data_IF_310595949582
#
_entry.id   IF_310595949582
#
_cell.length_a   1.000
_cell.length_b   1.000
_cell.length_c   1.000
_cell.angle_alpha   90.00
_cell.angle_beta   90.00
_cell.angle_gamma   90.00
#
_symmetry.space_group_name_H-M   'P 1'
#
loop_
_entity.id
_entity.type
_entity.pdbx_description
1 polymer ?
#
# COMPACT_ATOMS: atom_id res chain seq x y z
N UNK A 1 -32.93 24.87 -5.92
CA UNK A 1 -31.88 25.35 -6.06
C UNK A 1 -31.86 26.81 -6.26
N UNK A 2 -31.12 27.65 -5.29
CA UNK A 2 -30.86 29.17 -6.02
C UNK A 2 -29.19 29.43 -6.15
N UNK A 3 -28.78 29.83 -6.98
CA UNK A 3 -27.13 29.86 -7.50
C UNK A 3 -26.39 29.67 -6.67
N UNK A 4 -26.68 30.54 -5.28
CA UNK A 4 -25.94 30.78 -4.66
C UNK A 4 -25.56 29.39 -3.74
N UNK A 5 -26.35 28.32 -3.62
CA UNK A 5 -26.18 26.66 -2.83
C UNK A 5 -25.41 26.26 -4.25
N UNK A 6 -25.19 26.38 -5.87
CA UNK A 6 -24.88 25.88 -6.63
C UNK A 6 -22.99 26.30 -6.89
N UNK A 7 -22.78 27.87 -6.04
CA UNK A 7 -21.73 28.56 -6.07
C UNK A 7 -21.08 27.66 -4.94
N UNK A 8 -21.48 27.36 -3.86
CA UNK A 8 -21.21 26.74 -2.68
C UNK A 8 -20.58 25.40 -3.01
N UNK A 9 -21.41 24.77 -3.58
CA UNK A 9 -21.17 23.27 -4.12
C UNK A 9 -19.51 23.05 -4.74
N UNK A 10 -19.57 24.06 -5.84
CA UNK A 10 -18.55 24.07 -7.01
C UNK A 10 -16.97 24.77 -5.64
N UNK A 11 -17.51 25.82 -5.08
CA UNK A 11 -16.38 25.92 -4.57
C UNK A 11 -16.06 24.81 -3.65
N UNK A 12 -16.44 24.22 -3.05
CA UNK A 12 -16.39 23.29 -1.78
C UNK A 12 -16.41 21.51 -2.65
N UNK A 13 -16.70 21.59 -3.70
CA UNK A 13 -15.95 20.45 -4.54
C UNK A 13 -14.71 20.48 -5.35
N UNK A 14 -13.82 21.72 -5.35
CA UNK A 14 -12.82 21.52 -5.72
C UNK A 14 -11.65 21.63 -4.89
N UNK A 15 -11.95 22.40 -3.45
CA UNK A 15 -11.56 21.74 -2.01
C UNK A 15 -11.04 20.33 -2.12
N UNK A 16 -12.50 19.50 -2.60
CA UNK A 16 -12.19 18.18 -1.82
C UNK A 16 -11.33 17.45 -3.42
N UNK A 17 -10.54 18.28 -4.47
CA UNK A 17 -10.11 17.63 -5.62
C UNK A 17 -11.42 16.70 -6.14
N UNK A 18 -13.10 17.78 -6.46
CA UNK A 18 -13.94 16.97 -7.44
C UNK A 18 -14.10 17.96 -8.34
N UNK A 19 -14.56 17.62 -9.13
CA UNK A 19 -14.60 18.43 -10.71
C UNK A 19 -15.91 18.19 -11.10
N UNK A 20 -16.54 19.64 -11.37
CA UNK A 20 -17.95 20.07 -11.92
C UNK A 20 -17.28 19.93 -13.68
N UNK A 21 -17.82 18.62 -14.29
CA UNK A 21 -17.52 18.82 -15.82
C UNK A 21 -18.45 19.53 -16.64
N UNK A 22 -17.86 20.34 -17.55
CA UNK A 22 -18.86 21.07 -18.05
C UNK A 22 -20.11 20.05 -18.82
N UNK A 23 -21.00 20.33 -19.30
CA UNK A 23 -22.03 19.91 -19.67
C UNK A 23 -22.06 19.71 -20.94
N UNK A 24 -22.06 18.42 -21.47
CA UNK A 24 -22.09 17.91 -23.56
C UNK A 24 -23.18 18.33 -24.11
N UNK A 25 -22.86 18.76 -25.52
CA UNK A 25 -23.83 19.14 -26.74
C UNK A 25 -25.06 19.06 -26.05
N UNK A 26 -25.13 17.74 -26.07
CA UNK A 26 -26.35 16.80 -25.98
C UNK A 26 -27.29 17.56 -24.91
N UNK A 27 -26.57 17.20 -23.62
CA UNK A 27 -26.78 17.49 -22.27
C UNK A 27 -27.70 19.16 -22.38
N UNK A 28 -26.66 20.33 -23.19
CA UNK A 28 -26.77 21.36 -23.41
C UNK A 28 -28.27 21.34 -24.35
N UNK A 29 -28.62 20.71 -25.21
CA UNK A 29 -29.83 20.82 -26.23
C UNK A 29 -30.74 20.62 -25.37
N UNK A 30 -31.13 19.38 -25.25
CA UNK A 30 -32.21 18.88 -24.30
C UNK A 30 -32.38 19.35 -22.82
N UNK A 31 -31.26 20.27 -22.17
CA UNK A 31 -32.03 21.16 -20.96
C UNK A 31 -32.52 22.68 -21.60
N UNK A 32 -32.07 22.94 -22.74
CA UNK A 32 -32.51 24.18 -23.62
C UNK A 32 -33.99 23.61 -24.16
N UNK A 33 -34.44 22.77 -24.35
CA UNK A 33 -35.76 22.46 -24.93
C UNK A 33 -36.49 22.25 -23.67
N UNK A 34 -36.27 21.95 -22.32
CA UNK A 34 -37.06 22.33 -21.43
C UNK A 34 -36.96 23.82 -20.82
N UNK A 35 -35.98 24.18 -20.87
CA UNK A 35 -35.44 25.53 -19.59
C UNK A 35 -35.58 27.07 -20.35
N UNK A 36 -35.77 26.51 -21.87
CA UNK A 36 -35.84 27.80 -23.29
C UNK A 36 -34.57 28.47 -22.88
N UNK A 37 -34.32 29.92 -23.28
CA UNK A 37 -33.40 30.84 -23.23
C UNK A 37 -33.70 31.66 -21.97
N UNK A 38 -34.08 31.43 -20.98
CA UNK A 38 -34.12 31.85 -19.47
C UNK A 38 -33.43 31.27 -18.34
N UNK A 39 -32.70 30.44 -18.89
CA UNK A 39 -31.53 29.51 -18.05
C UNK A 39 -30.48 29.88 -18.07
N UNK A 40 -29.26 30.08 -17.52
CA UNK A 40 -28.16 30.12 -17.91
C UNK A 40 -27.77 28.35 -17.89
N UNK A 41 -27.11 27.64 -18.88
CA UNK A 41 -26.68 26.08 -18.95
C UNK A 41 -25.35 26.13 -18.12
N UNK A 42 -25.67 24.93 -17.21
CA UNK A 42 -24.06 25.22 -16.46
C UNK A 42 -24.34 24.12 -15.74
N UNK A 43 -23.08 23.26 -15.35
CA UNK A 43 -22.29 22.28 -14.30
C UNK A 43 -21.72 22.98 -13.10
N UNK A 44 -21.90 23.67 -12.18
CA UNK A 44 -23.36 23.29 -11.28
C UNK A 44 -24.83 24.12 -12.52
N UNK A 45 -25.65 23.66 -12.23
CA UNK A 45 -26.81 23.82 -12.81
C UNK A 45 -27.94 24.37 -11.85
N UNK A 46 -28.40 26.04 -11.96
CA UNK A 46 -29.62 26.75 -11.60
C UNK A 46 -30.69 26.74 -12.44
N UNK A 47 -31.37 26.14 -12.25
CA UNK A 47 -32.91 25.64 -13.30
C UNK A 47 -33.81 26.55 -13.06
N UNK A 48 -33.56 27.30 -11.92
CA UNK A 48 -34.34 28.11 -11.62
C UNK A 48 -36.19 27.19 -10.74
N UNK A 49 -37.12 28.34 -10.41
CA UNK A 49 -38.01 28.29 -10.18
C UNK A 49 -39.83 27.76 -10.98
N UNK A 50 -38.69 27.65 -12.63
CA UNK A 50 -40.21 28.02 -13.73
C UNK A 50 -40.67 26.81 -13.67
N UNK A 51 -39.92 25.78 -13.65
CA UNK A 51 -40.69 24.30 -13.75
C UNK A 51 -41.08 23.69 -12.62
N UNK A 52 -41.15 24.84 -11.15
CA UNK A 52 -41.24 23.62 -10.09
C UNK A 52 -42.70 23.67 -9.80
N UNK A 53 -43.00 22.70 -9.12
CA UNK A 53 -44.72 21.71 -9.06
C UNK A 53 -44.92 21.12 -10.24
N UNK A 54 -44.12 21.20 -11.66
CA UNK A 54 -44.20 20.56 -12.65
C UNK A 54 -43.27 19.14 -12.89
N UNK A 55 -44.10 17.98 -12.06
CA UNK A 55 -43.21 16.83 -11.85
C UNK A 55 -42.56 16.25 -13.74
N UNK A 56 -43.26 16.65 -14.35
CA UNK A 56 -42.66 16.14 -16.15
C UNK A 56 -41.67 17.29 -16.58
N UNK A 57 -42.10 18.16 -16.14
CA UNK A 57 -40.83 19.06 -16.73
C UNK A 57 -39.70 19.02 -16.45
N UNK A 58 -40.18 19.00 -14.58
CA UNK A 58 -38.47 18.58 -13.82
C UNK A 58 -37.92 17.23 -13.78
N UNK A 59 -38.79 16.40 -14.60
CA UNK A 59 -38.55 14.96 -14.98
C UNK A 59 -37.42 15.17 -16.02
N UNK A 60 -37.77 15.59 -17.38
CA UNK A 60 -37.24 16.22 -18.55
C UNK A 60 -35.99 17.00 -18.03
N UNK A 61 -35.72 18.14 -17.31
CA UNK A 61 -34.46 18.42 -16.70
C UNK A 61 -33.32 17.90 -15.85
N UNK A 62 -33.74 17.18 -15.14
CA UNK A 62 -33.23 16.25 -14.70
C UNK A 62 -32.57 14.88 -15.40
N UNK A 63 -33.48 14.15 -16.34
CA UNK A 63 -33.15 13.29 -17.18
C UNK A 63 -31.87 14.21 -18.56
N UNK A 64 -31.98 15.32 -18.33
CA UNK A 64 -31.44 15.72 -19.93
C UNK A 64 -29.93 15.68 -18.89
N UNK A 65 -29.65 16.36 -17.36
CA UNK A 65 -28.61 16.34 -16.76
C UNK A 65 -28.08 15.20 -16.23
N UNK A 66 -28.36 13.83 -15.85
CA UNK A 66 -28.13 13.15 -15.86
C UNK A 66 -27.43 12.18 -16.66
N UNK A 67 -26.31 11.21 -15.96
CA UNK A 67 -25.29 11.00 -17.21
C UNK A 67 -24.16 10.98 -17.66
N UNK A 68 -23.62 10.29 -18.71
CA UNK A 68 -22.53 11.06 -19.76
C UNK A 68 -21.14 11.06 -18.78
N UNK A 69 -20.76 12.09 -19.03
CA UNK A 69 -19.41 12.70 -18.30
C UNK A 69 -19.50 12.92 -16.81
N UNK A 70 -20.24 12.87 -15.73
CA UNK A 70 -20.99 12.73 -14.43
C UNK A 70 -20.80 11.40 -14.10
N UNK A 71 -20.08 11.05 -13.41
CA UNK A 71 -20.14 9.55 -12.42
C UNK A 71 -21.52 9.90 -11.17
N UNK A 72 -21.39 11.40 -11.11
CA UNK A 72 -22.68 10.83 -9.88
C UNK A 72 -23.16 12.73 -9.94
N UNK A 73 -24.26 13.08 -9.93
CA UNK A 73 -25.18 14.17 -10.35
C UNK A 73 -25.79 13.99 -8.38
N UNK A 74 -25.64 15.34 -8.13
CA UNK A 74 -26.11 15.79 -7.23
C UNK A 74 -27.09 16.92 -7.14
N UNK A 75 -28.42 16.90 -6.54
CA UNK A 75 -29.50 17.37 -6.38
C UNK A 75 -29.84 18.12 -4.97
N UNK A 76 -29.65 19.31 -4.90
CA UNK A 76 -29.79 19.82 -4.01
C UNK A 76 -31.22 20.37 -3.28
N UNK A 77 -32.28 19.82 -2.68
CA UNK A 77 -33.12 19.71 -2.25
C UNK A 77 -33.13 19.73 -0.58
N UNK A 78 -33.94 21.07 -0.39
CA UNK A 78 -33.88 21.43 1.07
C UNK A 78 -35.85 20.84 1.62
N UNK A 79 -35.80 20.39 2.28
CA UNK A 79 -37.51 20.48 2.45
C UNK A 79 -37.85 21.23 3.61
N UNK A 80 -39.00 22.12 3.46
CA UNK A 80 -39.51 22.89 4.67
C UNK A 80 -40.07 22.00 5.59
N UNK A 81 -40.08 22.49 6.72
CA UNK A 81 -40.81 22.35 8.08
C UNK A 81 -42.14 21.65 8.18
N UNK A 82 -42.08 20.07 7.80
CA UNK A 82 -43.21 19.15 7.70
C UNK A 82 -44.77 18.98 8.21
N UNK A 83 -44.80 19.86 9.88
CA UNK A 83 -45.66 20.12 10.48
C UNK A 83 -46.21 21.79 10.32
N UNK A 84 -45.86 22.25 9.61
CA UNK A 84 -46.11 23.66 8.88
C UNK A 84 -46.38 24.30 7.73
N UNK A 85 -45.39 23.41 6.75
CA UNK A 85 -45.76 23.50 5.71
C UNK A 85 -46.02 22.23 4.14
N UNK A 86 -46.40 22.67 3.40
CA UNK A 86 -47.48 21.48 2.39
C UNK A 86 -45.36 20.95 1.37
N UNK A 87 -45.36 19.62 1.54
CA UNK A 87 -44.14 19.50 1.26
C UNK A 87 -44.08 18.98 -0.51
N UNK A 88 -45.79 18.64 -0.74
CA UNK A 88 -46.30 18.24 -2.24
C UNK A 88 -44.99 18.69 -3.43
N UNK A 89 -44.75 19.79 -3.22
CA UNK A 89 -43.83 19.92 -4.80
C UNK A 89 -42.50 19.49 -4.17
N UNK A 90 -41.84 19.62 -3.65
CA UNK A 90 -40.50 19.03 -3.01
C UNK A 90 -40.42 17.11 -3.03
N UNK A 91 -41.55 16.46 -2.50
CA UNK A 91 -41.82 15.26 -3.08
C UNK A 91 -41.78 14.88 -4.40
N UNK A 92 -42.67 15.89 -5.10
CA UNK A 92 -42.09 15.61 -6.65
C UNK A 92 -41.20 15.68 -6.97
N UNK A 93 -40.73 16.66 -6.67
CA UNK A 93 -39.02 17.22 -7.41
C UNK A 93 -38.29 15.72 -7.12
N UNK A 94 -38.05 15.61 -5.94
CA UNK A 94 -37.35 14.08 -5.43
C UNK A 94 -38.14 13.09 -6.38
N UNK A 95 -39.38 12.76 -6.48
CA UNK A 95 -39.29 11.72 -7.38
C UNK A 95 -39.40 11.52 -8.71
N UNK A 96 -39.09 13.06 -9.71
CA UNK A 96 -38.80 13.05 -10.97
C UNK A 96 -37.22 13.13 -11.01
N UNK A 97 -36.62 13.25 -9.80
CA UNK A 97 -35.00 13.09 -10.10
C UNK A 97 -34.86 11.72 -9.72
N UNK A 98 -35.20 10.59 -8.55
CA UNK A 98 -35.43 9.66 -8.61
C UNK A 98 -35.86 8.71 -10.02
N UNK A 99 -36.37 9.02 -10.76
CA UNK A 99 -36.95 8.53 -12.13
C UNK A 99 -36.31 8.06 -12.72
N UNK A 100 -35.64 9.59 -13.12
CA UNK A 100 -34.63 10.27 -13.59
C UNK A 100 -33.35 9.35 -13.92
N UNK A 101 -32.87 9.36 -12.79
CA UNK A 101 -31.79 8.76 -12.21
C UNK A 101 -32.11 7.16 -12.64
N UNK A 102 -32.97 6.59 -12.59
CA UNK A 102 -32.77 4.92 -12.79
C UNK A 102 -33.34 5.10 -13.91
N UNK A 103 -34.04 5.59 -15.01
CA UNK A 103 -34.52 5.73 -16.21
C UNK A 103 -32.43 5.64 -17.04
N UNK A 104 -31.65 6.64 -16.48
CA UNK A 104 -30.81 6.71 -17.06
C UNK A 104 -29.43 5.72 -16.35
N UNK A 105 -29.98 4.76 -15.22
CA UNK A 105 -28.57 4.49 -14.69
C UNK A 105 -27.48 4.91 -14.65
N UNK A 106 -28.21 6.24 -14.04
CA UNK A 106 -27.24 6.95 -13.54
C UNK A 106 -27.20 7.05 -11.76
N UNK A 107 -25.86 7.37 -11.05
CA UNK A 107 -26.05 7.59 -9.69
C UNK A 107 -26.69 8.96 -9.22
N UNK A 108 -27.66 8.70 -8.96
CA UNK A 108 -28.13 10.37 -8.26
C UNK A 108 -27.99 10.52 -6.47
N UNK A 109 -27.58 11.52 -6.31
CA UNK A 109 -27.94 11.55 -4.86
C UNK A 109 -28.83 13.08 -4.45
N UNK A 110 -29.52 13.04 -3.50
CA UNK A 110 -30.24 14.13 -3.24
C UNK A 110 -29.62 14.70 -1.84
N UNK A 111 -29.43 15.91 -2.03
CA UNK A 111 -28.36 16.60 -0.85
C UNK A 111 -29.13 17.80 0.09
N UNK A 112 -29.15 17.78 1.32
CA UNK A 112 -30.00 18.82 1.59
C UNK A 112 -28.51 19.99 2.11
N UNK A 113 -28.74 21.25 1.94
CA UNK A 113 -27.82 21.85 1.83
C UNK A 113 -28.09 22.18 4.04
N UNK A 114 -28.72 21.91 5.04
CA UNK A 114 -28.72 21.08 6.45
C UNK A 114 -29.40 20.25 6.57
N UNK A 115 -28.96 19.62 7.85
CA UNK A 115 -29.53 17.96 7.78
C UNK A 115 -30.71 18.06 8.26
N UNK A 116 -31.50 19.12 8.65
CA UNK A 116 -33.00 19.27 9.53
C UNK A 116 -33.54 19.25 8.28
N UNK A 117 -33.77 19.39 6.72
CA UNK A 117 -33.99 20.00 5.78
C UNK A 117 -33.98 18.15 4.67
N UNK A 118 -33.93 17.46 5.32
CA UNK A 118 -34.27 15.58 4.85
C UNK A 118 -34.97 15.45 6.02
N UNK A 119 -35.70 15.48 6.11
CA UNK A 119 -36.39 13.85 6.92
C UNK A 119 -36.22 12.74 6.34
N UNK A 120 -35.96 12.10 7.82
CA UNK A 120 -36.21 10.26 7.08
C UNK A 120 -37.24 9.99 6.59
N UNK A 121 -38.39 10.19 6.72
CA UNK A 121 -39.56 9.88 5.95
C UNK A 121 -39.21 10.15 4.64
N UNK A 122 -38.30 11.05 4.30
CA UNK A 122 -38.09 11.70 2.33
C UNK A 122 -37.38 11.06 2.17
N UNK A 123 -36.21 10.65 3.10
CA UNK A 123 -34.86 10.03 2.57
C UNK A 123 -34.78 8.32 2.39
N UNK A 124 -36.04 7.85 3.12
CA UNK A 124 -36.03 6.24 2.82
C UNK A 124 -36.76 6.35 1.23
N UNK A 125 -38.41 6.58 1.02
CA UNK A 125 -38.36 6.70 -0.32
C UNK A 125 -37.51 6.86 -1.57
N UNK A 126 -36.35 7.45 -1.39
CA UNK A 126 -35.13 8.24 -2.17
C UNK A 126 -34.30 6.95 -2.02
N UNK A 127 -33.69 6.48 -0.80
CA UNK A 127 -32.97 5.51 -1.04
C UNK A 127 -33.01 4.01 -1.70
N UNK A 128 -34.96 3.65 -1.28
CA UNK A 128 -35.62 2.63 -1.89
C UNK A 128 -35.61 2.29 -3.56
N UNK A 129 -35.63 4.19 -4.08
CA UNK A 129 -35.38 4.46 -5.48
C UNK A 129 -33.57 3.83 -6.22
N UNK A 130 -33.20 4.22 -5.08
CA UNK A 130 -31.40 4.22 -5.70
C UNK A 130 -30.74 5.41 -5.90
N UNK A 131 -31.40 6.23 -5.17
CA UNK A 131 -30.83 7.91 -4.87
C UNK A 131 -30.48 8.05 -3.83
N UNK A 132 -29.53 8.52 -3.56
CA UNK A 132 -28.53 8.22 -1.78
C UNK A 132 -29.10 9.54 -1.60
N UNK A 133 -29.53 9.56 -0.34
CA UNK A 133 -30.09 10.78 0.50
C UNK A 133 -28.54 11.18 1.63
N UNK A 134 -28.42 12.28 1.69
CA UNK A 134 -27.42 13.04 2.05
C UNK A 134 -27.49 14.30 3.51
N UNK A 135 -27.01 14.15 4.08
CA UNK A 135 -27.47 15.57 5.10
C UNK A 135 -25.72 16.42 5.54
N UNK A 136 -26.11 17.76 4.37
CA UNK A 136 -25.01 18.46 4.51
C UNK A 136 -23.82 18.29 2.60
N UNK A 137 -23.74 19.60 2.59
CA UNK A 137 -22.99 19.71 1.52
C UNK A 137 -21.32 18.85 1.60
N UNK A 138 -20.64 19.33 2.77
CA UNK A 138 -19.69 19.20 2.87
C UNK A 138 -19.63 17.58 3.17
N UNK A 139 -20.06 16.67 3.74
CA UNK A 139 -20.39 15.39 4.65
C UNK A 139 -20.73 14.91 3.17
N UNK A 140 -21.31 14.98 2.12
CA UNK A 140 -21.47 14.45 0.73
C UNK A 140 -20.23 14.28 -0.08
N UNK A 141 -19.47 15.78 -0.09
CA UNK A 141 -18.32 15.70 -1.23
C UNK A 141 -17.27 15.09 -0.53
N UNK A 142 -17.36 15.26 0.88
CA UNK A 142 -15.97 13.92 1.63
C UNK A 142 -16.58 12.44 1.66
N UNK A 143 -17.74 12.25 1.40
CA UNK A 143 -18.34 10.84 1.03
C UNK A 143 -18.04 10.24 -0.44
N UNK A 144 -18.41 11.15 -1.23
CA UNK A 144 -17.92 10.79 -2.58
C UNK A 144 -16.82 10.94 -3.43
N UNK A 145 -15.72 11.51 -2.29
CA UNK A 145 -14.26 11.43 -2.53
C UNK A 145 -13.96 10.42 -1.77
N UNK A 146 -14.16 9.59 -0.72
CA UNK A 146 -14.06 8.35 -0.17
C UNK A 146 -14.56 7.23 -1.31
N UNK A 147 -15.53 7.33 -2.01
CA UNK A 147 -16.07 5.83 -2.68
C UNK A 147 -15.09 6.13 -3.43
N UNK A 148 -14.47 7.21 -4.41
CA UNK A 148 -13.71 7.62 -5.14
C UNK A 148 -11.89 6.89 -5.15
N UNK A 149 -11.48 6.91 -3.94
CA UNK A 149 -10.34 6.44 -3.28
C UNK A 149 -10.52 5.53 -3.29
N UNK A 150 -11.79 4.95 -3.34
CA UNK A 150 -11.76 3.90 -2.55
C UNK A 150 -11.90 2.10 -3.27
N UNK A 151 -12.56 3.06 -4.28
CA UNK A 151 -13.00 2.24 -5.59
C UNK A 151 -10.82 2.26 -6.22
N UNK A 152 -10.81 3.13 -6.40
CA UNK A 152 -9.26 3.23 -7.42
C UNK A 152 -8.15 2.48 -6.50
N UNK A 153 -8.29 2.65 -5.36
CA UNK A 153 -7.54 1.28 -4.41
C UNK A 153 -7.90 -0.33 -4.92
N UNK A 154 -9.16 -0.65 -4.92
CA UNK A 154 -9.84 -1.81 -5.01
C UNK A 154 -8.86 -2.32 -6.62
N UNK A 155 -9.33 -1.36 -7.48
CA UNK A 155 -8.80 -1.37 -8.71
C UNK A 155 -7.15 -1.59 -8.74
N UNK A 156 -6.43 -0.52 -8.29
CA UNK A 156 -4.88 -0.98 -7.74
C UNK A 156 -4.70 -2.45 -7.16
N UNK A 157 -5.28 -2.63 -6.71
CA UNK A 157 -5.33 -4.33 -5.76
C UNK A 157 -5.69 -5.35 -7.01
N UNK A 158 -6.79 -4.70 -7.43
CA UNK A 158 -6.82 -6.28 -8.44
C UNK A 158 -6.18 -6.28 -9.59
N UNK A 159 -5.36 -5.10 -10.10
CA UNK A 159 -4.43 -5.11 -11.18
C UNK A 159 -3.24 -5.94 -10.58
N UNK A 160 -2.63 -6.25 -9.52
CA UNK A 160 -2.07 -6.51 -8.21
C UNK A 160 -1.99 -8.32 -8.73
N UNK A 161 -1.16 -8.86 -9.84
CA UNK A 161 -0.98 -10.82 -9.42
C UNK A 161 -0.95 -10.62 -8.11
N UNK A 162 -2.02 -11.27 -7.44
CA UNK A 162 -1.97 -11.51 -6.45
C UNK A 162 -0.91 -13.23 -6.28
N UNK A 163 0.48 -12.75 -4.68
CA UNK A 163 1.00 -13.35 -4.42
C UNK A 163 0.50 -14.64 -3.90
N UNK A 164 1.08 -15.87 -5.07
CA UNK A 164 0.83 -17.32 -4.48
C UNK A 164 0.89 -17.45 -2.70
N UNK A 165 -0.05 -17.89 -2.95
CA UNK A 165 -0.07 -18.51 -1.14
C UNK A 165 1.38 -19.01 -0.98
N UNK A 166 1.89 -19.09 0.22
CA UNK A 166 2.92 -19.85 0.31
C UNK A 166 2.97 -20.62 0.64
N UNK A 167 3.78 -21.55 0.12
CA UNK A 167 3.29 -23.40 0.58
C UNK A 167 3.69 -23.56 1.70
N UNK A 168 3.17 -23.52 2.64
CA UNK A 168 3.75 -24.08 3.93
C UNK A 168 4.95 -25.17 3.80
N UNK A 169 6.23 -24.82 4.36
CA UNK A 169 7.32 -25.73 4.53
C UNK A 169 7.06 -26.83 5.16
N UNK A 170 7.28 -28.05 4.56
CA UNK A 170 7.19 -29.29 5.60
C UNK A 170 8.15 -29.05 6.53
N UNK A 171 7.47 -29.34 7.87
CA UNK A 171 8.85 -29.41 8.86
C UNK A 171 9.51 -30.91 9.04
N UNK A 172 10.43 -31.00 8.74
CA UNK A 172 10.68 -32.33 9.70
C UNK A 172 11.12 -32.06 11.08
N UNK A 173 10.34 -33.23 11.81
CA UNK A 173 10.31 -32.61 13.12
C UNK A 173 11.96 -33.01 13.83
N UNK A 174 12.63 -32.51 13.08
CA UNK A 174 14.15 -32.69 13.36
C UNK A 174 14.65 -31.96 14.14
N UNK A 175 15.57 -31.47 15.58
CA UNK A 175 16.02 -30.47 16.00
C UNK A 175 16.96 -29.54 15.52
N UNK A 176 16.82 -28.26 15.67
CA UNK A 176 17.74 -27.45 15.08
C UNK A 176 18.91 -27.39 15.43
N UNK A 177 19.82 -27.38 14.87
CA UNK A 177 21.54 -27.29 15.47
C UNK A 177 22.12 -25.98 14.60
N UNK A 178 22.91 -25.08 15.56
CA UNK A 178 23.86 -24.25 15.41
C UNK A 178 24.91 -25.23 14.30
N UNK A 179 25.63 -24.87 13.26
CA UNK A 179 26.80 -25.26 12.74
C UNK A 179 27.54 -24.43 13.25
N UNK A 180 29.04 -24.99 13.27
CA UNK A 180 29.97 -24.22 13.24
C UNK A 180 30.67 -23.22 11.75
N UNK A 181 30.94 -22.49 12.11
CA UNK A 181 31.64 -22.01 10.55
C UNK A 181 32.44 -22.90 10.08
N UNK A 182 33.04 -23.78 9.88
CA UNK A 182 33.32 -24.81 8.99
C UNK A 182 32.76 -25.58 8.63
N UNK A 183 31.95 -26.00 8.86
CA UNK A 183 30.95 -26.98 8.74
C UNK A 183 30.11 -26.49 7.73
N UNK A 184 29.51 -24.97 8.53
CA UNK A 184 28.48 -24.00 7.57
C UNK A 184 29.63 -23.60 5.88
N UNK A 185 30.15 -23.40 5.88
CA UNK A 185 31.11 -23.39 4.69
C UNK A 185 31.40 -24.50 3.91
N UNK A 186 31.60 -25.53 4.42
CA UNK A 186 31.14 -26.93 3.47
C UNK A 186 29.99 -26.94 3.13
N UNK A 187 29.03 -26.60 3.61
CA UNK A 187 27.97 -26.98 3.05
C UNK A 187 27.29 -25.80 1.95
N UNK A 188 27.85 -24.31 2.56
CA UNK A 188 27.77 -23.71 1.52
C UNK A 188 28.43 -23.99 -0.07
N UNK A 189 30.10 -24.68 -0.03
CA UNK A 189 29.93 -24.89 -1.13
C UNK A 189 29.74 -26.29 -1.89
N UNK A 190 29.13 -27.21 -1.19
CA UNK A 190 27.70 -28.18 -1.81
C UNK A 190 26.94 -27.33 -3.10
N UNK A 191 26.87 -26.79 -2.47
CA UNK A 191 25.47 -25.87 -3.19
C UNK A 191 26.51 -24.72 -4.03
N UNK A 192 27.52 -24.45 -4.42
CA UNK A 192 28.04 -23.84 -5.66
C UNK A 192 28.19 -22.95 -5.02
N UNK A 193 28.60 -22.41 -3.98
CA UNK A 193 28.94 -20.92 -3.32
C UNK A 193 30.23 -21.04 -2.68
N UNK A 194 31.05 -20.16 -3.34
CA UNK A 194 32.88 -20.33 -2.88
C UNK A 194 33.19 -19.51 -1.68
N UNK A 195 33.85 -19.97 -1.21
CA UNK A 195 34.39 -19.49 0.24
C UNK A 195 36.10 -19.72 0.02
N UNK A 196 36.57 -18.99 0.85
CA UNK A 196 38.24 -18.97 1.28
C UNK A 196 38.30 -20.87 1.48
N UNK A 197 39.63 -20.90 0.96
CA UNK A 197 40.77 -22.08 1.26
C UNK A 197 41.02 -22.08 3.16
N UNK A 198 40.48 -22.77 3.42
CA UNK A 198 40.58 -23.02 5.02
C UNK A 198 40.89 -24.42 5.72
N UNK A 199 41.33 -24.63 7.43
CA UNK A 199 41.79 -25.61 7.36
C UNK A 199 41.05 -25.51 8.98
N UNK A 200 40.75 -26.70 9.51
CA UNK A 200 40.64 -27.02 11.14
C UNK A 200 42.01 -27.04 11.67
N UNK A 201 42.22 -26.30 12.90
CA UNK A 201 43.69 -26.29 13.75
C UNK A 201 43.36 -26.38 15.09
N UNK A 202 44.24 -26.49 16.00
CA UNK A 202 44.19 -26.63 17.28
C UNK A 202 45.64 -25.73 17.50
N UNK A 203 45.79 -25.53 18.62
CA UNK A 203 46.93 -24.61 18.91
C UNK A 203 48.17 -25.08 18.75
N UNK A 204 48.20 -26.31 18.53
CA UNK A 204 49.42 -27.30 18.55
C UNK A 204 49.76 -26.99 17.06
N UNK A 205 49.17 -27.33 16.31
CA UNK A 205 49.16 -27.34 14.60
C UNK A 205 48.85 -26.18 13.45
N UNK A 206 48.13 -25.14 14.24
CA UNK A 206 47.97 -23.80 13.78
C UNK A 206 48.82 -23.61 13.21
N UNK A 207 49.87 -23.32 13.43
CA UNK A 207 51.20 -22.74 12.47
C UNK A 207 51.50 -23.25 11.40
N UNK A 208 51.62 -24.68 11.67
CA UNK A 208 51.80 -25.98 10.52
C UNK A 208 50.67 -25.50 8.90
N UNK A 209 49.19 -25.55 9.74
CA UNK A 209 48.00 -25.56 9.20
C UNK A 209 48.50 -24.08 8.11
N UNK A 210 48.70 -23.06 8.53
CA UNK A 210 48.41 -21.21 8.03
C UNK A 210 49.73 -21.68 7.22
N UNK A 211 51.11 -22.65 7.67
CA UNK A 211 52.37 -22.08 6.26
C UNK A 211 51.81 -23.39 5.27
N UNK A 212 51.00 -24.52 5.07
CA UNK A 212 50.17 -25.06 4.20
C UNK A 212 49.25 -24.35 3.36
N UNK A 213 48.10 -23.19 3.86
CA UNK A 213 47.09 -22.45 3.38
C UNK A 213 48.13 -21.51 2.26
N UNK A 214 49.08 -20.97 3.20
CA UNK A 214 49.94 -19.53 2.92
C UNK A 214 49.50 -18.68 3.10
N UNK A 215 50.56 -17.80 2.92
CA UNK A 215 49.94 -16.16 4.12
C UNK A 215 49.79 -14.93 2.84
N UNK A 216 48.74 -14.09 3.13
CA UNK A 216 48.36 -13.72 4.60
C UNK A 216 47.07 -14.51 4.90
N UNK A 217 47.16 -15.05 6.34
CA UNK A 217 45.79 -16.30 6.86
C UNK A 217 44.81 -14.77 7.50
N UNK A 218 43.93 -15.71 7.76
CA UNK A 218 42.60 -14.92 8.82
C UNK A 218 42.94 -16.29 9.95
N UNK A 219 42.75 -16.17 11.46
CA UNK A 219 42.55 -16.79 12.42
C UNK A 219 41.25 -16.36 12.80
N UNK A 220 40.69 -17.46 13.44
CA UNK A 220 39.49 -17.29 13.88
C UNK A 220 39.14 -18.46 14.98
N UNK A 221 38.37 -18.06 15.64
CA UNK A 221 37.91 -19.01 17.00
C UNK A 221 37.45 -20.03 15.97
N UNK A 222 36.97 -21.26 16.44
CA UNK A 222 36.11 -22.42 15.88
C UNK A 222 35.37 -22.63 17.23
N UNK A 223 33.68 -22.67 17.03
CA UNK A 223 32.71 -22.43 18.11
C UNK A 223 31.55 -22.64 17.58
N UNK A 224 30.76 -23.49 17.77
CA UNK A 224 29.11 -23.30 17.65
C UNK A 224 28.59 -22.29 18.95
N UNK A 225 28.89 -22.05 19.99
CA UNK A 225 28.48 -21.33 20.91
C UNK A 225 28.70 -19.75 20.77
N UNK A 226 29.88 -19.61 20.15
CA UNK A 226 30.46 -18.03 19.87
C UNK A 226 29.97 -17.84 18.61
N UNK A 227 28.68 -17.01 18.37
CA UNK A 227 28.32 -16.45 17.33
C UNK A 227 28.86 -14.75 17.03
N UNK A 228 29.07 -14.07 18.09
CA UNK A 228 29.52 -12.98 17.84
C UNK A 228 31.17 -12.56 18.00
N UNK A 229 32.07 -13.59 17.15
CA UNK A 229 33.32 -13.79 17.47
C UNK A 229 34.31 -12.21 17.67
N UNK A 230 33.90 -11.24 16.60
CA UNK A 230 34.70 -10.45 16.72
C UNK A 230 34.81 -9.60 18.07
N UNK A 231 33.59 -9.78 18.72
CA UNK A 231 33.52 -8.66 19.76
C UNK A 231 33.82 -9.46 21.12
N UNK A 232 34.48 -10.45 20.75
CA UNK A 232 34.79 -10.76 22.32
C UNK A 232 36.72 -11.00 21.41
N UNK A 233 36.90 -10.92 20.84
CA UNK A 233 38.39 -10.70 20.14
C UNK A 233 38.69 -11.74 19.18
N UNK A 234 37.73 -12.77 18.86
CA UNK A 234 38.04 -14.41 18.39
C UNK A 234 38.35 -13.91 17.07
N UNK A 235 38.87 -13.00 16.23
CA UNK A 235 39.38 -13.16 14.92
C UNK A 235 40.33 -12.12 14.66
N UNK A 236 41.54 -12.82 13.83
CA UNK A 236 42.38 -11.77 13.79
C UNK A 236 42.77 -12.04 12.45
N UNK A 237 42.93 -10.65 11.59
CA UNK A 237 43.03 -10.60 10.03
C UNK A 237 44.14 -10.76 10.12
N UNK A 238 44.69 -10.28 8.86
CA UNK A 238 46.04 -10.29 7.93
C UNK A 238 47.08 -10.58 8.65
N UNK A 239 47.76 -11.90 9.04
CA UNK A 239 48.29 -12.66 10.14
C UNK A 239 49.53 -12.59 8.56
N UNK A 240 50.55 -12.52 8.88
CA UNK A 240 51.75 -12.52 7.64
C UNK A 240 52.86 -13.40 7.91
N UNK A 241 52.89 -14.10 9.15
CA UNK A 241 53.81 -15.13 9.42
C UNK A 241 53.45 -16.01 10.61
N UNK A 242 54.34 -16.73 10.79
CA UNK A 242 54.16 -18.09 11.78
C UNK A 242 54.16 -17.14 13.29
N UNK A 243 55.11 -15.96 13.42
CA UNK A 243 54.54 -15.72 14.92
C UNK A 243 53.85 -14.90 15.41
N UNK A 244 52.83 -14.00 14.12
CA UNK A 244 51.78 -13.98 14.25
C UNK A 244 50.79 -14.78 14.34
N UNK A 245 50.67 -15.97 13.66
CA UNK A 245 49.57 -17.47 14.19
C UNK A 245 49.92 -17.45 15.27
N UNK A 246 50.72 -17.65 16.28
CA UNK A 246 51.09 -18.17 17.97
C UNK A 246 50.69 -17.01 18.20
N UNK A 247 50.68 -16.43 18.31
CA UNK A 247 50.23 -14.66 18.93
C UNK A 247 49.14 -14.82 18.97
N UNK A 248 48.21 -14.65 17.72
CA UNK A 248 46.54 -15.01 17.82
C UNK A 248 45.98 -16.25 18.25
N UNK A 249 46.76 -17.53 18.30
CA UNK A 249 46.15 -18.59 19.07
C UNK A 249 46.24 -18.39 20.49
N UNK A 250 47.42 -17.70 21.03
CA UNK A 250 47.91 -17.63 22.53
C UNK A 250 47.09 -16.20 22.62
N UNK A 251 46.07 -15.56 22.41
CA UNK A 251 45.41 -14.15 22.74
C UNK A 251 44.25 -15.14 23.02
N UNK A 252 43.75 -16.16 21.64
CA UNK A 252 41.91 -16.31 21.97
C UNK A 252 42.16 -17.64 22.91
N UNK A 253 42.97 -18.14 22.80
CA UNK A 253 43.28 -20.08 23.41
C UNK A 253 42.10 -19.89 25.20
N UNK A 254 41.69 -18.94 25.75
CA UNK A 254 40.85 -19.12 26.77
C UNK A 254 39.53 -18.94 26.12
N UNK A 255 39.44 -18.79 24.73
CA UNK A 255 37.77 -19.14 24.34
C UNK A 255 37.58 -20.04 23.67
N UNK A 256 38.70 -20.92 22.80
CA UNK A 256 38.63 -22.21 22.24
C UNK A 256 39.70 -22.87 22.13
N UNK A 257 40.29 -23.83 22.27
CA UNK A 257 41.33 -24.73 21.88
C UNK A 257 41.29 -25.19 19.87
N UNK A 258 39.88 -25.05 19.48
CA UNK A 258 40.40 -25.02 18.12
C UNK A 258 40.26 -23.42 17.00
N UNK A 259 40.79 -23.49 16.30
CA UNK A 259 40.80 -22.58 15.12
C UNK A 259 40.60 -22.65 13.72
N UNK A 260 39.98 -21.86 13.40
CA UNK A 260 39.57 -21.87 12.09
C UNK A 260 40.75 -21.13 11.28
N UNK A 261 41.72 -21.73 10.17
CA UNK A 261 42.48 -20.76 9.87
C UNK A 261 42.54 -20.87 7.91
N UNK A 262 41.92 -19.51 7.53
CA UNK A 262 41.80 -19.37 6.18
C UNK A 262 42.56 -18.56 5.84
N UNK A 263 42.47 -18.41 3.95
CA UNK A 263 43.31 -17.54 3.24
C UNK A 263 42.73 -16.02 3.09
N UNK A 264 43.51 -15.17 3.69
CA UNK A 264 42.70 -13.89 3.96
C UNK A 264 42.21 -13.72 2.07
N UNK A 265 40.76 -13.07 1.97
CA UNK A 265 40.41 -12.86 0.75
C UNK A 265 40.46 -11.52 0.99
N UNK A 266 40.73 -11.55 -1.01
CA UNK A 266 41.38 -10.12 -1.42
C UNK A 266 39.93 -8.91 -1.10
N UNK A 267 40.37 -7.86 -0.69
CA UNK A 267 39.46 -6.36 -0.79
C UNK A 267 37.89 -6.44 -1.50
N UNK A 268 36.81 -6.77 -0.72
CA UNK A 268 35.75 -6.53 -1.95
C UNK A 268 35.74 -5.37 -2.62
N UNK A 269 35.00 -5.57 -3.92
CA UNK A 269 34.59 -4.27 -4.18
C UNK A 269 32.97 -3.65 -4.02
N UNK A 270 32.36 -4.79 -3.29
CA UNK A 270 31.27 -4.61 -2.44
C UNK A 270 30.80 -5.95 -1.91
N UNK A 271 30.38 -5.57 -0.43
CA UNK A 271 30.08 -6.29 0.57
C UNK A 271 28.30 -6.72 0.76
N UNK A 272 27.76 -7.76 0.83
CA UNK A 272 26.74 -7.33 0.64
C UNK A 272 26.09 -9.01 2.09
N UNK A 273 24.95 -8.50 2.35
CA UNK A 273 24.01 -9.47 3.67
C UNK A 273 23.31 -9.99 2.69
N UNK A 274 23.50 -11.89 2.67
CA UNK A 274 21.90 -12.53 2.66
C UNK A 274 21.21 -13.64 3.88
N UNK A 275 20.05 -12.98 3.98
CA UNK A 275 19.70 -14.15 4.82
C UNK A 275 18.88 -14.97 4.28
N UNK A 276 18.46 -15.89 4.81
CA UNK A 276 17.51 -16.53 4.42
C UNK A 276 16.58 -17.13 5.73
N UNK A 277 15.41 -16.69 6.08
CA UNK A 277 14.84 -17.10 7.18
C UNK A 277 13.31 -17.90 6.97
N UNK A 278 13.19 -18.73 7.49
CA UNK A 278 11.42 -19.67 7.74
C UNK A 278 10.97 -19.35 8.56
N UNK A 279 9.93 -18.97 8.36
CA UNK A 279 8.71 -18.46 8.74
C UNK A 279 7.33 -19.09 8.97
N UNK A 280 6.71 -19.36 9.94
CA UNK A 280 5.88 -20.61 9.83
C UNK A 280 3.98 -20.10 9.17
N UNK A 281 4.12 -18.74 8.94
CA UNK A 281 2.96 -18.07 8.39
C UNK A 281 3.22 -17.94 6.99
N UNK A 282 4.93 -17.11 6.54
CA UNK A 282 4.83 -16.60 5.62
C UNK A 282 5.72 -17.68 4.27
N UNK A 283 6.09 -19.00 5.16
CA UNK A 283 7.23 -19.82 4.30
C UNK A 283 8.70 -18.92 4.28
N UNK A 284 9.62 -19.32 3.43
CA UNK A 284 10.75 -18.57 2.95
C UNK A 284 11.31 -16.73 2.85
N UNK A 285 11.46 -16.34 3.54
CA UNK A 285 11.96 -15.36 3.53
C UNK A 285 13.18 -14.81 3.11
N UNK A 286 13.90 -14.23 2.35
CA UNK A 286 15.32 -13.40 1.84
C UNK A 286 15.24 -12.36 2.25
N UNK A 287 16.29 -12.12 2.90
CA UNK A 287 17.17 -11.02 3.58
C UNK A 287 18.02 -10.41 2.80
N UNK A 288 18.41 -9.42 1.70
CA UNK A 288 19.21 -9.02 0.75
C UNK A 288 19.69 -7.90 1.23
N UNK A 289 20.90 -6.83 1.14
CA UNK A 289 21.08 -5.93 1.32
C UNK A 289 22.96 -5.96 1.35
N UNK A 290 22.93 -4.15 1.42
CA UNK A 290 24.73 -3.78 1.56
C UNK A 290 24.97 -4.44 2.84
N UNK A 291 26.37 -4.80 3.01
CA UNK A 291 27.13 -5.44 3.63
C UNK A 291 28.16 -4.80 4.65
N UNK A 292 28.73 -4.82 6.04
CA UNK A 292 29.86 -4.30 6.83
C UNK A 292 28.75 -3.99 8.11
N UNK A 293 29.81 -3.57 8.17
CA UNK A 293 29.77 -3.03 9.68
C UNK A 293 28.08 -1.56 9.76
N UNK A 294 28.21 -1.15 8.78
CA UNK A 294 27.07 0.06 8.89
C UNK A 294 25.73 -0.28 8.09
N UNK A 295 25.46 -1.55 7.97
CA UNK A 295 24.39 -1.79 7.20
C UNK A 295 23.00 -1.33 8.32
N UNK A 296 23.27 -1.53 9.69
CA UNK A 296 21.79 -1.43 10.91
C UNK A 296 22.10 0.53 10.62
N UNK A 297 22.82 0.82 10.43
CA UNK A 297 22.81 2.68 9.80
C UNK A 297 21.89 3.20 9.24
N UNK A 298 22.22 2.39 8.11
CA UNK A 298 21.63 2.91 6.81
C UNK A 298 20.25 2.22 6.50
N UNK A 299 19.60 1.06 6.91
CA UNK A 299 18.52 0.04 6.66
C UNK A 299 18.53 -0.11 5.11
N UNK A 300 19.64 -0.47 4.96
CA UNK A 300 19.51 -0.89 3.39
C UNK A 300 19.48 -2.16 3.14
N UNK A 301 18.49 -2.76 3.79
CA UNK A 301 18.06 -4.11 3.58
C UNK A 301 16.80 -4.47 2.79
N UNK A 302 16.30 -4.86 2.04
CA UNK A 302 15.12 -5.42 1.72
C UNK A 302 14.52 -7.21 1.71
N UNK A 303 13.40 -7.30 2.22
CA UNK A 303 13.05 -8.55 2.47
C UNK A 303 11.97 -9.35 1.59
N UNK A 304 12.30 -10.06 0.78
CA UNK A 304 11.66 -10.73 -0.42
C UNK A 304 11.16 -12.09 -0.11
N UNK A 305 10.02 -12.03 -0.20
CA UNK A 305 9.23 -13.58 -0.07
C UNK A 305 9.46 -14.63 -1.14
N UNK A 306 9.73 -15.78 -0.67
CA UNK A 306 10.05 -16.59 -2.04
C UNK A 306 8.95 -17.47 -2.06
N UNK A 307 8.90 -17.89 -4.01
CA UNK A 307 9.68 -17.79 -4.62
C UNK A 307 9.49 -16.45 -4.96
N UNK A 308 10.71 -15.32 -5.94
CA UNK A 308 10.78 -14.76 -6.34
C UNK A 308 11.63 -14.15 -7.21
N UNK A 309 11.53 -13.46 -7.93
CA UNK A 309 12.31 -13.29 -9.74
C UNK A 309 12.59 -11.96 -9.75
N UNK A 310 12.52 -11.19 -9.29
CA UNK A 310 12.76 -9.68 -8.58
C UNK A 310 13.33 -9.13 -7.44
#
# INVERSE_FOLDING_TARGET
>A
CSGGEAAIVADRAAAHGLTMPPLLPEQAANLHAVLGDRVALSNPLDYHTYIWDDEEAQYGCFHAMLGGAQEVTLKILDFPRLDICDPAAWVKTGRAFARAAADRGARGVVVATMPENLPEAVAEPLLAAGVAPMWGIEECLVAIRGAAHIYAAQQAVAAKQALASPTPLAYPNAPIHTLNEADSKSLLEQFGIPTPKRAVATGENAVETAVSLGFPVVVKVLSSDIVHKSDVGGVVVNVRDEVGVKTAVSAMSHLSNQFLIEQMATKPIVEMILGLTRDPQFGLALVIGAGGILVELFQDSQTLLLPTSR
#
